data_IF_036031776606
#
_entry.id   IF_036031776606
#
_cell.length_a   1.000
_cell.length_b   1.000
_cell.length_c   1.000
_cell.angle_alpha   90.00
_cell.angle_beta   90.00
_cell.angle_gamma   90.00
#
_symmetry.space_group_name_H-M   'P 1'
#
loop_
_entity.id
_entity.type
_entity.pdbx_description
1 polymer ?
#
# COMPACT_ATOMS: atom_id res chain seq x y z
N UNK A 1 -51.99 -1.88 18.98
CA UNK A 1 -50.43 -2.62 17.70
C UNK A 1 -50.40 -3.91 18.14
N UNK A 2 -50.79 -4.73 17.72
CA UNK A 2 -50.11 -6.35 17.53
C UNK A 2 -48.45 -6.39 17.28
N UNK A 3 -47.92 -6.92 18.40
CA UNK A 3 -46.26 -6.75 18.58
C UNK A 3 -46.08 -8.01 17.28
N UNK A 4 -46.52 -8.31 16.73
CA UNK A 4 -46.62 -9.80 16.04
C UNK A 4 -46.21 -9.55 14.65
N UNK A 5 -46.30 -8.25 14.05
CA UNK A 5 -45.48 -7.75 12.02
C UNK A 5 -44.27 -7.46 12.33
N UNK A 6 -43.29 -7.47 13.13
CA UNK A 6 -42.22 -7.26 13.29
C UNK A 6 -41.26 -7.81 12.35
N UNK A 7 -40.83 -7.22 10.85
CA UNK A 7 -39.55 -8.16 10.56
C UNK A 7 -38.46 -7.35 10.47
N UNK A 8 -37.03 -7.84 11.28
CA UNK A 8 -36.09 -7.35 11.00
C UNK A 8 -35.41 -8.40 10.27
N UNK A 9 -34.64 -7.47 9.42
CA UNK A 9 -33.72 -7.44 8.30
C UNK A 9 -32.10 -6.64 8.24
N UNK A 10 -31.22 -7.51 9.32
CA UNK A 10 -29.99 -7.22 8.81
C UNK A 10 -28.98 -6.73 7.99
N UNK A 11 -28.76 -5.24 7.81
CA UNK A 11 -28.21 -4.82 6.40
C UNK A 11 -26.45 -4.76 6.84
N UNK A 12 -25.92 -4.96 5.67
CA UNK A 12 -24.32 -5.00 5.93
C UNK A 12 -23.99 -3.68 4.84
N UNK A 13 -22.85 -3.03 5.45
CA UNK A 13 -22.62 -2.02 4.06
C UNK A 13 -21.86 -2.85 2.89
N UNK A 14 -21.94 -1.79 1.80
CA UNK A 14 -21.17 -2.97 0.51
C UNK A 14 -19.60 -2.47 0.48
N UNK A 15 -19.40 -1.44 1.43
CA UNK A 15 -17.88 -1.40 1.34
C UNK A 15 -17.20 -1.70 2.70
N UNK A 16 -15.82 -2.14 2.16
CA UNK A 16 -14.73 -2.45 3.69
C UNK A 16 -14.42 -0.59 3.80
N UNK A 17 -13.67 -0.59 4.97
CA UNK A 17 -13.66 0.65 5.63
C UNK A 17 -11.95 0.60 5.85
N UNK A 18 -10.79 1.66 5.36
CA UNK A 18 -9.59 1.02 5.44
C UNK A 18 -9.19 2.55 6.16
N UNK A 19 -8.39 2.44 7.66
CA UNK A 19 -7.38 3.58 7.84
C UNK A 19 -5.92 3.06 8.06
N UNK A 20 -4.94 4.57 7.37
CA UNK A 20 -3.34 3.96 8.04
C UNK A 20 -3.01 5.43 8.84
N UNK A 21 -2.00 4.41 9.78
CA UNK A 21 -1.94 5.31 10.91
C UNK A 21 -0.54 5.41 11.41
N UNK A 22 0.23 6.09 11.66
CA UNK A 22 1.34 5.88 12.32
C UNK A 22 1.84 5.68 13.77
N UNK A 23 2.42 4.68 13.81
CA UNK A 23 3.11 4.09 15.37
C UNK A 23 3.27 5.47 16.04
N UNK A 24 2.93 5.35 17.18
CA UNK A 24 3.58 6.57 17.96
C UNK A 24 5.19 6.68 18.48
N UNK A 25 5.74 7.33 17.63
CA UNK A 25 7.22 8.09 17.39
C UNK A 25 7.90 7.00 16.66
N UNK A 26 7.01 6.55 15.34
CA UNK A 26 7.43 6.37 14.18
C UNK A 26 8.94 6.83 13.93
N UNK A 27 9.88 5.76 13.61
CA UNK A 27 11.04 6.65 13.24
C UNK A 27 11.08 6.42 11.81
N UNK A 28 11.63 8.03 11.21
CA UNK A 28 11.23 8.32 10.01
C UNK A 28 12.96 8.73 9.28
N UNK A 29 13.91 8.63 10.55
CA UNK A 29 15.32 8.95 10.53
C UNK A 29 16.41 7.81 10.15
N UNK A 30 17.58 8.05 9.41
CA UNK A 30 18.02 6.89 9.23
C UNK A 30 17.90 5.91 8.81
N UNK A 31 16.76 5.88 7.98
CA UNK A 31 15.70 4.72 7.18
C UNK A 31 17.14 4.35 5.73
N UNK A 32 17.97 3.20 5.88
CA UNK A 32 18.79 3.27 4.63
C UNK A 32 19.65 4.11 4.52
N UNK A 33 20.24 4.24 5.43
CA UNK A 33 21.04 6.02 5.09
C UNK A 33 20.40 7.47 4.57
N UNK A 34 19.37 7.69 4.95
CA UNK A 34 18.33 8.59 4.63
C UNK A 34 17.21 8.92 5.80
N UNK A 35 16.25 10.05 5.16
CA UNK A 35 15.48 10.43 5.83
C UNK A 35 13.97 10.15 4.93
N UNK A 36 12.96 9.51 5.89
CA UNK A 36 11.70 9.51 5.35
C UNK A 36 10.89 11.25 5.49
N UNK A 37 9.67 11.32 4.81
CA UNK A 37 8.38 12.28 5.03
C UNK A 37 7.48 11.82 4.37
N UNK A 38 6.43 13.10 4.66
CA UNK A 38 5.09 12.92 4.00
C UNK A 38 4.70 11.81 3.67
N UNK A 39 4.53 10.79 4.41
CA UNK A 39 3.85 9.40 4.45
C UNK A 39 2.36 9.71 4.21
N UNK A 40 1.62 9.22 3.17
CA UNK A 40 -0.05 9.13 2.95
C UNK A 40 -0.25 7.52 2.18
N UNK A 41 -1.22 7.76 1.85
CA UNK A 41 -1.86 6.51 1.54
C UNK A 41 -3.12 6.61 0.46
N UNK A 42 -3.10 5.07 -0.08
CA UNK A 42 -4.31 5.04 -1.22
C UNK A 42 -4.47 3.38 -0.93
N UNK A 43 -5.66 3.15 -1.69
CA UNK A 43 -5.90 1.76 -1.94
C UNK A 43 -5.26 1.51 -3.68
N UNK A 44 -4.44 0.56 -3.64
CA UNK A 44 -4.61 -0.11 -5.12
C UNK A 44 -5.46 -1.47 -5.09
N UNK A 45 -5.91 -0.97 -7.04
CA UNK A 45 -6.23 -3.06 -7.25
C UNK A 45 -7.59 -3.18 -6.22
N UNK A 46 -8.42 -1.54 -6.82
CA UNK A 46 -9.76 -1.53 -5.62
C UNK A 46 -10.95 -2.19 -6.65
N UNK A 47 -11.80 -3.42 -6.26
CA UNK A 47 -12.74 -4.21 -7.48
C UNK A 47 -13.60 -2.74 -7.44
N UNK A 48 -13.76 -3.06 -8.98
CA UNK A 48 -14.71 -2.21 -9.80
C UNK A 48 -15.98 -2.16 -10.20
N UNK A 49 -16.27 -3.98 -9.49
CA UNK A 49 -17.41 -4.59 -9.01
C UNK A 49 -17.77 -5.15 -7.73
N UNK A 50 -18.98 -5.31 -7.85
CA UNK A 50 -19.80 -6.03 -6.66
C UNK A 50 -20.88 -6.75 -6.83
N UNK A 51 -21.61 -7.51 -6.35
CA UNK A 51 -23.00 -8.10 -5.89
C UNK A 51 -23.51 -7.55 -4.43
N UNK A 52 -24.92 -7.05 -5.45
CA UNK A 52 -26.01 -6.31 -4.43
C UNK A 52 -26.33 -7.21 -3.12
N UNK A 53 -26.67 -8.81 -3.22
CA UNK A 53 -26.46 -9.35 -2.43
C UNK A 53 -25.06 -9.88 -2.30
N UNK A 54 -24.53 -10.33 -0.99
CA UNK A 54 -23.31 -11.13 -1.32
C UNK A 54 -23.18 -12.26 -1.33
N UNK A 55 -22.66 -12.72 -2.30
CA UNK A 55 -22.95 -14.29 -3.02
C UNK A 55 -22.34 -15.46 -2.32
N UNK A 56 -22.22 -16.12 -1.65
CA UNK A 56 -22.11 -17.34 -0.86
C UNK A 56 -22.44 -18.44 -1.61
N UNK A 57 -20.97 -19.13 -2.10
CA UNK A 57 -20.75 -20.65 -1.63
C UNK A 57 -20.45 -21.26 -0.73
N UNK A 58 -20.97 -22.42 -0.43
CA UNK A 58 -21.16 -23.02 0.88
C UNK A 58 -20.64 -21.63 2.02
N UNK A 59 -19.40 -21.90 2.40
CA UNK A 59 -18.98 -21.18 3.14
C UNK A 59 -17.54 -20.03 2.43
N UNK A 60 -17.62 -19.88 1.25
CA UNK A 60 -16.52 -19.10 0.39
C UNK A 60 -17.83 -17.54 0.06
N UNK A 61 -17.26 -16.72 0.08
CA UNK A 61 -17.90 -15.39 -0.23
C UNK A 61 -17.45 -15.49 -1.79
N UNK A 62 -17.76 -15.26 -2.27
CA UNK A 62 -17.12 -15.31 -3.93
C UNK A 62 -17.73 -13.89 -4.48
N UNK A 63 -17.01 -12.88 -4.71
CA UNK A 63 -17.25 -11.31 -5.65
C UNK A 63 -17.26 -11.46 -7.15
N UNK A 64 -17.41 -10.85 -8.08
CA UNK A 64 -17.38 -10.94 -9.58
C UNK A 64 -15.97 -10.99 -9.94
N UNK A 65 -14.89 -11.02 -9.05
CA UNK A 65 -13.16 -10.75 -9.40
C UNK A 65 -12.98 -12.49 -8.78
N UNK A 66 -13.57 -12.94 -8.22
CA UNK A 66 -13.40 -14.30 -7.59
C UNK A 66 -12.70 -15.24 -8.07
N UNK A 67 -12.90 -15.68 -8.94
CA UNK A 67 -11.97 -15.85 -10.42
C UNK A 67 -10.80 -15.78 -10.82
N UNK A 68 -9.54 -16.07 -10.87
CA UNK A 68 -8.54 -15.29 -11.43
C UNK A 68 -8.56 -15.17 -13.01
N UNK A 69 -8.29 -13.84 -13.17
CA UNK A 69 -8.36 -13.23 -14.44
C UNK A 69 -7.27 -14.05 -15.51
N UNK A 70 -7.86 -14.06 -16.67
CA UNK A 70 -6.58 -14.07 -17.69
C UNK A 70 -4.95 -13.03 -17.48
N UNK A 71 -5.94 -11.81 -17.25
CA UNK A 71 -4.60 -10.76 -16.98
C UNK A 71 -5.01 -10.44 -15.49
N UNK A 72 -3.71 -10.35 -14.99
CA UNK A 72 -3.76 -10.17 -13.35
C UNK A 72 -3.98 -8.52 -12.79
N UNK A 73 -5.05 -8.31 -12.58
CA UNK A 73 -5.98 -6.62 -12.07
C UNK A 73 -6.98 -6.53 -13.18
N UNK A 74 -7.58 -7.69 -13.69
CA UNK A 74 -8.55 -6.97 -14.47
C UNK A 74 -9.88 -7.43 -13.52
N UNK A 75 -10.85 -6.18 -13.99
CA UNK A 75 -11.97 -5.78 -13.01
C UNK A 75 -11.71 -4.98 -12.13
N UNK A 76 -10.31 -4.81 -11.73
CA UNK A 76 -9.85 -3.93 -10.89
C UNK A 76 -9.85 -2.42 -11.23
N UNK A 77 -9.25 -1.45 -10.41
CA UNK A 77 -9.27 -0.11 -10.26
C UNK A 77 -7.38 0.28 -11.22
N UNK A 78 -7.26 0.87 -11.83
CA UNK A 78 -6.39 1.24 -12.70
C UNK A 78 -5.23 1.94 -11.49
N UNK A 79 -3.64 2.10 -12.21
CA UNK A 79 -2.76 2.65 -11.52
C UNK A 79 -2.93 3.97 -10.73
N UNK A 80 -2.74 3.97 -9.39
CA UNK A 80 -2.59 5.41 -8.57
C UNK A 80 -2.10 6.41 -8.93
N UNK A 81 -2.83 7.22 -8.80
CA UNK A 81 -2.06 8.91 -9.33
C UNK A 81 -1.97 9.45 -7.72
N UNK A 82 -1.64 10.91 -7.67
CA UNK A 82 -0.99 11.58 -6.53
C UNK A 82 -2.32 11.94 -5.93
N UNK A 83 -3.36 12.46 -6.56
CA UNK A 83 -4.64 12.96 -5.62
C UNK A 83 -5.36 11.92 -5.34
N UNK A 84 -5.18 10.26 -5.73
CA UNK A 84 -5.43 9.43 -4.61
C UNK A 84 -4.84 9.08 -3.06
N UNK A 85 -4.11 9.55 -3.59
CA UNK A 85 -3.49 9.25 -1.99
C UNK A 85 -4.00 10.63 -0.53
N UNK A 86 -3.84 10.31 0.58
CA UNK A 86 -4.32 10.67 1.98
C UNK A 86 -3.23 10.74 2.69
N UNK A 87 -3.40 12.02 3.74
CA UNK A 87 -1.74 11.84 4.74
C UNK A 87 -2.42 10.56 5.48
N UNK A 88 -1.16 10.05 5.75
CA UNK A 88 -1.20 9.27 7.06
C UNK A 88 -0.78 9.84 8.28
N UNK A 89 -1.61 9.83 9.47
CA UNK A 89 -1.38 10.54 10.38
C UNK A 89 -0.93 10.44 11.69
N UNK A 90 -0.40 10.26 12.57
CA UNK A 90 -0.22 9.93 13.88
C UNK A 90 -1.58 9.13 14.12
N UNK A 91 -1.58 8.29 15.50
CA UNK A 91 -2.67 7.45 15.93
C UNK A 91 -2.84 8.71 17.31
N UNK A 92 -3.95 8.80 17.03
CA UNK A 92 -5.05 9.70 17.85
C UNK A 92 -5.57 10.80 17.13
N UNK A 93 -4.45 10.78 16.15
CA UNK A 93 -5.07 11.96 15.02
C UNK A 93 -6.55 12.10 14.31
N UNK A 94 -6.72 13.01 13.61
CA UNK A 94 -7.91 12.45 12.33
C UNK A 94 -7.47 11.61 11.37
N UNK A 95 -7.81 10.60 11.46
CA UNK A 95 -7.35 9.61 10.02
C UNK A 95 -7.86 9.96 8.81
N UNK A 96 -7.33 10.10 7.91
CA UNK A 96 -8.27 9.43 6.94
C UNK A 96 -8.49 8.61 6.45
N UNK A 97 -9.50 8.21 5.95
CA UNK A 97 -10.84 7.44 5.24
C UNK A 97 -10.83 7.36 3.94
N UNK A 98 -10.32 5.70 3.68
CA UNK A 98 -10.88 4.98 2.59
C UNK A 98 -11.81 3.93 2.32
N UNK A 99 -12.45 3.44 1.07
CA UNK A 99 -13.35 2.40 1.17
C UNK A 99 -13.29 1.55 -0.01
N UNK A 100 -13.28 0.45 -0.29
CA UNK A 100 -13.29 -0.44 -1.29
C UNK A 100 -14.62 -1.37 -0.77
N UNK A 101 -14.65 -1.88 -2.43
CA UNK A 101 -15.68 -3.34 -2.08
C UNK A 101 -14.94 -4.63 -2.14
N UNK A 102 -16.00 -5.62 -1.62
CA UNK A 102 -15.36 -6.61 -1.29
C UNK A 102 -14.45 -6.95 -3.01
N UNK A 103 -13.09 -7.76 -2.07
CA UNK A 103 -12.31 -8.15 -3.18
C UNK A 103 -11.52 -9.80 -2.62
N UNK A 104 -12.48 -10.80 -3.36
CA UNK A 104 -12.17 -12.37 -2.99
C UNK A 104 -11.68 -12.96 -3.76
N UNK A 105 -10.96 -14.05 -3.90
CA UNK A 105 -9.81 -14.27 -4.82
C UNK A 105 -9.87 -16.34 -4.02
N UNK A 106 -9.85 -16.75 -5.62
CA UNK A 106 -9.44 -18.06 -5.89
C UNK A 106 -7.92 -18.78 -5.60
N UNK A 107 -7.43 -17.91 -6.61
CA UNK A 107 -5.60 -17.82 -6.30
C UNK A 107 -5.13 -16.68 -5.53
N UNK A 108 -4.31 -16.90 -4.99
CA UNK A 108 -3.64 -15.53 -4.03
C UNK A 108 -2.46 -14.76 -4.91
N UNK A 109 -2.90 -14.14 -5.97
CA UNK A 109 -1.53 -13.39 -6.57
C UNK A 109 -1.25 -12.24 -6.45
N UNK A 110 -0.24 -11.26 -5.92
CA UNK A 110 -0.08 -10.08 -5.90
C UNK A 110 -0.95 -9.05 -6.77
N UNK A 111 -1.52 -9.43 -8.26
CA UNK A 111 -1.89 -8.37 -8.89
C UNK A 111 -3.79 -8.44 -9.08
N UNK A 112 -4.34 -9.54 -8.20
CA UNK A 112 -5.89 -9.92 -8.20
C UNK A 112 -6.05 -9.36 -6.43
N UNK A 113 -5.26 -8.25 -5.36
CA UNK A 113 -5.65 -8.18 -4.19
C UNK A 113 -5.45 -6.89 -4.02
N UNK A 114 -6.47 -6.47 -3.35
CA UNK A 114 -6.69 -4.77 -2.82
C UNK A 114 -5.47 -4.52 -1.92
N UNK A 115 -5.13 -3.83 -2.27
CA UNK A 115 -3.53 -3.75 -0.93
C UNK A 115 -3.66 -1.93 -0.66
N UNK A 116 -3.27 -2.08 0.54
CA UNK A 116 -2.73 -0.61 0.74
C UNK A 116 -1.34 0.16 -0.19
N UNK A 117 -1.20 0.93 -0.86
CA UNK A 117 -0.16 1.45 -0.90
C UNK A 117 0.26 2.78 -0.03
N UNK A 118 1.17 2.72 0.72
CA UNK A 118 1.92 3.66 1.27
C UNK A 118 3.15 4.75 0.52
N UNK A 119 3.04 5.79 -0.19
CA UNK A 119 4.08 6.56 -0.66
C UNK A 119 5.06 7.37 0.42
N UNK A 120 5.99 7.94 0.40
CA UNK A 120 6.60 8.56 1.00
C UNK A 120 7.75 9.32 -0.11
N UNK A 121 8.02 10.24 0.73
CA UNK A 121 9.47 11.08 0.15
C UNK A 121 10.51 10.78 0.64
N UNK A 122 11.42 10.14 0.48
CA UNK A 122 12.73 9.40 0.85
C UNK A 122 14.07 10.96 0.23
N UNK A 123 14.59 10.97 0.98
CA UNK A 123 16.40 11.90 0.93
C UNK A 123 17.36 11.35 1.29
N UNK A 124 17.74 10.84 0.49
CA UNK A 124 19.21 10.15 0.83
C UNK A 124 20.16 11.03 1.88
N UNK A 125 21.05 10.43 3.20
CA UNK A 125 21.56 12.00 3.80
C UNK A 125 22.69 12.06 3.06
N UNK A 126 23.68 11.27 2.38
CA UNK A 126 24.68 11.48 1.47
C UNK A 126 24.66 10.69 0.12
N UNK A 127 25.14 11.05 -0.79
CA UNK A 127 25.20 10.82 -2.11
C UNK A 127 26.69 10.59 -2.75
N UNK A 128 26.95 9.37 -3.49
CA UNK A 128 28.42 9.55 -4.12
C UNK A 128 28.77 10.58 -5.88
N UNK A 129 29.61 11.36 -5.50
CA UNK A 129 29.81 12.07 -6.78
C UNK A 129 31.35 12.32 -6.94
N UNK A 130 31.66 12.80 -8.24
CA UNK A 130 32.87 12.70 -8.77
C UNK A 130 32.97 11.94 -10.36
N UNK A 131 34.23 11.72 -10.38
CA UNK A 131 34.79 10.56 -11.58
C UNK A 131 35.27 9.68 -11.44
N UNK A 132 35.13 8.96 -12.57
CA UNK A 132 36.29 7.70 -12.32
C UNK A 132 37.44 7.57 -11.56
N UNK A 133 37.58 6.98 -11.00
CA UNK A 133 38.79 6.92 -9.91
C UNK A 133 38.91 7.88 -9.02
N UNK A 134 37.91 8.59 -8.85
CA UNK A 134 38.11 9.50 -7.90
C UNK A 134 36.79 10.25 -7.21
N UNK A 135 35.99 9.59 -6.43
CA UNK A 135 34.57 9.55 -5.77
C UNK A 135 34.59 9.89 -4.27
N UNK A 136 33.95 10.57 -4.35
CA UNK A 136 33.96 11.43 -3.16
C UNK A 136 32.47 11.13 -2.93
N UNK A 137 31.99 11.14 -1.18
CA UNK A 137 30.41 10.79 -0.40
C UNK A 137 30.36 12.31 -0.07
N UNK A 138 29.43 13.10 -0.04
CA UNK A 138 28.69 13.93 -0.28
C UNK A 138 27.50 14.46 0.39
N UNK A 139 26.84 14.86 1.29
CA UNK A 139 25.62 15.80 1.98
C UNK A 139 24.77 15.60 0.44
N UNK A 140 23.70 14.92 -0.07
CA UNK A 140 22.36 15.11 -0.63
C UNK A 140 22.05 16.49 -0.63
N UNK A 141 21.73 17.11 0.18
CA UNK A 141 21.41 18.35 0.62
C UNK A 141 19.48 18.68 0.66
N UNK A 142 18.59 18.12 -0.03
CA UNK A 142 17.57 18.33 0.85
C UNK A 142 16.72 16.94 -0.64
N UNK A 143 15.25 17.04 0.07
CA UNK A 143 14.50 15.83 -0.64
C UNK A 143 14.52 16.50 -2.58
N UNK A 144 14.41 15.33 -3.76
CA UNK A 144 14.68 15.17 -5.04
C UNK A 144 14.61 14.29 -5.89
N UNK A 145 15.39 14.57 -7.19
CA UNK A 145 15.52 13.48 -7.60
C UNK A 145 16.71 12.47 -6.98
N UNK A 146 17.12 11.56 -7.19
CA UNK A 146 18.04 10.94 -7.56
C UNK A 146 18.51 9.48 -7.77
N UNK A 147 19.53 8.89 -7.89
CA UNK A 147 19.58 7.36 -8.16
C UNK A 147 20.18 6.42 -7.64
N UNK A 148 19.82 5.48 -7.56
CA UNK A 148 20.03 3.96 -6.31
C UNK A 148 20.58 3.09 -7.24
N UNK A 149 21.73 2.71 -6.46
CA UNK A 149 21.85 1.43 -7.03
C UNK A 149 22.03 0.68 -5.55
N UNK A 150 20.76 -0.72 -5.65
CA UNK A 150 20.76 -1.62 -4.40
C UNK A 150 21.83 -2.27 -4.59
N UNK A 151 22.32 -2.59 -3.40
CA UNK A 151 23.61 -3.66 -3.40
C UNK A 151 23.59 -4.74 -2.42
N UNK A 152 24.03 -5.79 -2.54
CA UNK A 152 23.88 -6.62 -1.26
C UNK A 152 24.52 -6.06 0.23
N UNK A 153 25.16 -5.18 0.14
CA UNK A 153 25.76 -4.34 1.20
C UNK A 153 25.03 -3.09 1.59
N UNK A 154 24.09 -2.69 0.97
CA UNK A 154 23.28 -1.60 1.20
C UNK A 154 22.83 -0.69 -0.20
N UNK A 155 22.58 0.39 0.38
CA UNK A 155 22.10 1.34 -0.91
C UNK A 155 23.20 2.54 -1.30
N UNK A 156 23.48 2.93 -3.16
CA UNK A 156 24.33 3.37 -3.28
C UNK A 156 23.48 4.66 -3.83
N UNK A 157 23.89 6.05 -3.16
CA UNK A 157 23.03 7.20 -3.98
C UNK A 157 23.91 8.25 -4.72
N UNK A 158 22.92 8.68 -5.90
CA UNK A 158 23.82 9.76 -6.48
C UNK A 158 23.18 10.97 -7.30
N UNK A 159 23.21 12.11 -7.59
CA UNK A 159 22.59 12.86 -7.77
C UNK A 159 22.64 13.39 -9.28
N UNK A 160 22.95 12.07 -10.02
CA UNK A 160 22.82 12.41 -11.44
C UNK A 160 22.94 10.75 -12.31
N UNK A 161 22.43 10.80 -13.18
CA UNK A 161 22.40 9.01 -14.25
C UNK A 161 24.06 8.92 -14.48
N UNK A 162 24.67 9.78 -14.74
CA UNK A 162 25.93 9.75 -15.44
C UNK A 162 26.92 9.34 -14.17
N UNK A 163 26.91 10.13 -12.96
CA UNK A 163 27.68 9.79 -12.16
C UNK A 163 27.30 8.04 -11.49
N UNK A 164 26.17 7.40 -11.24
CA UNK A 164 25.76 6.84 -11.16
C UNK A 164 25.99 5.17 -12.10
N UNK A 165 26.08 5.61 -13.35
CA UNK A 165 26.11 4.44 -14.56
C UNK A 165 27.90 4.73 -14.51
N UNK A 166 28.44 5.63 -13.85
CA UNK A 166 30.24 5.36 -14.58
C UNK A 166 30.54 4.67 -13.41
N UNK A 167 29.72 5.16 -12.11
CA UNK A 167 30.31 3.97 -10.77
C UNK A 167 30.14 2.77 -10.82
N UNK A 168 29.19 2.55 -11.88
CA UNK A 168 28.39 1.35 -11.61
C UNK A 168 29.94 0.09 -12.24
N UNK A 169 30.07 1.46 -13.76
CA UNK A 169 31.13 0.72 -14.64
C UNK A 169 32.44 0.11 -14.31
N UNK A 170 32.49 1.38 -13.34
CA UNK A 170 33.96 1.78 -12.23
C UNK A 170 33.58 -0.30 -11.70
N UNK A 171 33.08 -0.23 -11.35
CA UNK A 171 32.74 -1.20 -9.58
C UNK A 171 32.50 -2.51 -10.51
N UNK A 172 32.41 -3.17 -11.81
CA UNK A 172 31.97 -4.23 -12.54
C UNK A 172 29.98 -4.59 -11.99
N UNK A 173 29.31 -3.20 -11.15
CA UNK A 173 27.86 -3.92 -11.17
C UNK A 173 27.19 -3.44 -12.35
N UNK A 174 26.03 -4.04 -12.23
CA UNK A 174 24.68 -4.05 -13.88
C UNK A 174 24.54 -2.39 -13.78
N UNK A 175 25.09 -1.91 -14.54
CA UNK A 175 24.37 -0.50 -15.58
C UNK A 175 22.90 -0.72 -14.97
N UNK A 176 22.32 -2.02 -15.74
CA UNK A 176 20.83 -1.73 -15.66
C UNK A 176 19.80 -2.05 -14.41
N UNK A 177 21.43 -1.76 -12.97
CA UNK A 177 20.11 -1.85 -11.56
C UNK A 177 20.18 0.02 -11.36
N UNK A 178 20.82 0.93 -11.82
CA UNK A 178 20.84 1.94 -11.63
C UNK A 178 18.99 2.62 -11.68
N UNK A 179 18.28 2.52 -10.74
CA UNK A 179 17.45 2.86 -10.47
C UNK A 179 17.09 4.45 -10.52
N UNK A 180 16.18 5.24 -11.11
CA UNK A 180 15.96 6.52 -11.03
C UNK A 180 14.60 6.66 -9.47
N UNK A 181 14.50 7.66 -8.49
CA UNK A 181 13.48 7.91 -8.17
C UNK A 181 13.46 9.42 -7.90
N UNK A 182 12.14 9.80 -8.35
CA UNK A 182 11.75 11.23 -8.82
C UNK A 182 11.07 11.54 -7.71
N UNK A 183 11.50 13.17 -7.44
CA UNK A 183 10.93 13.99 -6.53
C UNK A 183 11.50 13.00 -5.53
N UNK A 184 12.31 11.98 -4.89
CA UNK A 184 12.29 11.41 -4.06
C UNK A 184 11.25 10.24 -3.32
N UNK A 185 10.19 10.02 -4.81
CA UNK A 185 9.19 9.42 -4.32
C UNK A 185 9.26 8.14 -4.28
N UNK A 186 8.99 7.32 -2.90
CA UNK A 186 8.82 5.71 -2.91
C UNK A 186 7.72 5.06 -2.33
N UNK A 187 7.50 3.65 -2.65
CA UNK A 187 6.02 3.24 -1.89
C UNK A 187 6.37 1.79 -2.01
N UNK A 188 5.28 1.72 -1.00
CA UNK A 188 5.50 0.15 -0.12
C UNK A 188 4.14 -0.12 -0.22
N UNK A 189 4.24 -1.61 -0.63
CA UNK A 189 2.91 -2.23 -1.31
C UNK A 189 2.43 -3.61 -0.14
N UNK A 190 1.19 -2.61 0.31
CA UNK A 190 0.76 -3.06 1.99
C UNK A 190 -0.28 -4.38 2.13
N UNK A 191 -0.51 -6.06 1.99
CA UNK A 191 -1.54 -6.78 1.38
C UNK A 191 -2.29 -7.29 3.03
N UNK A 192 -3.25 -6.78 3.48
CA UNK A 192 -4.10 -6.49 4.35
C UNK A 192 -4.69 -8.35 4.60
N UNK A 193 -4.92 -8.58 5.61
CA UNK A 193 -6.12 -9.29 6.12
C UNK A 193 -5.37 -10.87 5.90
N UNK A 194 -4.01 -11.48 5.91
CA UNK A 194 -3.52 -12.39 5.67
C UNK A 194 -4.04 -13.80 6.05
N UNK A 195 -5.12 -13.81 7.26
CA UNK A 195 -5.35 -14.93 7.39
C UNK A 195 -6.97 -15.38 7.02
N UNK A 196 -6.82 -14.49 5.65
CA UNK A 196 -8.36 -14.71 5.50
C UNK A 196 -7.73 -14.89 3.70
N UNK A 197 -6.65 -15.47 3.25
CA UNK A 197 -6.03 -15.11 1.91
C UNK A 197 -6.05 -13.80 1.54
N UNK A 198 -6.10 -12.72 2.29
CA UNK A 198 -5.64 -11.57 2.08
C UNK A 198 -7.45 -10.77 0.76
N UNK A 199 -8.47 -11.41 1.24
CA UNK A 199 -9.30 -11.10 1.32
C UNK A 199 -10.22 -9.97 1.31
N UNK A 200 -10.95 -8.97 1.11
CA UNK A 200 -11.59 -8.02 1.37
C UNK A 200 -12.98 -8.19 1.53
N UNK A 201 -13.30 -8.21 2.98
CA UNK A 201 -14.81 -7.72 2.60
C UNK A 201 -15.95 -6.96 3.36
N UNK A 202 -16.70 -7.14 2.79
CA UNK A 202 -18.11 -5.82 2.78
C UNK A 202 -18.09 -5.59 4.14
N UNK A 203 -18.45 -4.50 4.78
CA UNK A 203 -18.70 -4.35 6.36
C UNK A 203 -17.40 -4.57 7.42
N UNK A 204 -16.18 -4.60 6.58
CA UNK A 204 -15.48 -5.18 7.97
C UNK A 204 -14.68 -3.68 7.91
N UNK A 205 -13.86 -3.67 8.86
CA UNK A 205 -12.60 -2.28 9.19
C UNK A 205 -11.28 -2.51 9.09
N UNK A 206 -10.56 -1.94 8.49
CA UNK A 206 -8.90 -2.54 8.46
C UNK A 206 -8.47 -1.43 8.73
N UNK A 207 -7.77 -1.40 10.18
CA UNK A 207 -6.89 -0.55 10.65
C UNK A 207 -6.09 -1.01 10.13
N UNK A 208 -4.89 -0.27 9.93
CA UNK A 208 -2.88 -0.20 9.25
C UNK A 208 -2.67 0.76 9.93
N UNK A 209 -1.46 -0.31 10.74
CA UNK A 209 -0.82 0.94 11.57
C UNK A 209 0.83 0.30 11.11
N UNK A 210 1.66 1.38 10.75
CA UNK A 210 2.76 1.15 10.10
C UNK A 210 3.84 1.76 11.64
N UNK A 211 4.44 0.25 11.84
CA UNK A 211 5.03 -0.28 13.00
C UNK A 211 6.75 0.25 12.85
N UNK A 212 7.43 -0.12 11.32
CA UNK A 212 8.57 0.65 11.18
C UNK A 212 8.94 0.30 9.62
N UNK A 213 9.46 0.99 9.40
CA UNK A 213 10.00 1.46 7.79
C UNK A 213 11.39 1.04 8.01
N UNK A 214 12.21 -0.47 7.40
CA UNK A 214 13.55 -0.82 7.71
C UNK A 214 14.32 -0.38 6.13
N UNK A 215 13.77 0.18 4.82
CA UNK A 215 14.67 0.39 4.26
C UNK A 215 13.70 1.34 3.27
N UNK A 216 14.42 1.25 1.80
CA UNK A 216 14.13 2.22 0.78
C UNK A 216 12.91 1.62 -0.16
N UNK A 217 11.71 2.09 0.01
CA UNK A 217 10.51 1.45 -0.90
C UNK A 217 10.15 1.71 -2.47
N UNK A 218 10.38 1.09 -3.20
CA UNK A 218 10.16 0.56 -4.70
C UNK A 218 10.34 2.24 -5.53
N UNK A 219 10.73 2.35 -6.24
CA UNK A 219 10.28 3.30 -7.26
C UNK A 219 9.20 3.88 -8.19
N UNK A 220 8.60 1.99 -8.19
CA UNK A 220 6.59 2.60 -9.07
C UNK A 220 5.95 1.95 -7.79
N UNK A 221 4.67 1.91 -8.03
CA UNK A 221 3.94 2.15 -7.07
C UNK A 221 3.31 0.69 -7.74
N UNK A 222 2.51 -0.22 -6.74
CA UNK A 222 2.12 -1.66 -6.77
C UNK A 222 3.20 -2.61 -6.49
N UNK A 223 2.65 -3.79 -7.42
CA UNK A 223 3.42 -5.19 -6.78
C UNK A 223 4.52 -4.91 -8.19
N UNK A 224 5.96 -5.22 -7.49
CA UNK A 224 6.87 -5.51 -9.21
C UNK A 224 6.72 -6.51 -10.00
N UNK A 225 5.74 -7.42 -9.21
CA UNK A 225 5.70 -8.76 -10.20
C UNK A 225 4.40 -9.05 -9.58
N UNK A 226 3.26 -8.38 -10.73
CA UNK A 226 1.65 -8.72 -10.50
C UNK A 226 0.79 -10.47 -10.58
N UNK A 227 1.88 -11.23 -11.49
CA UNK A 227 1.70 -12.38 -11.42
C UNK A 227 2.50 -13.33 -10.34
N UNK A 228 3.43 -13.31 -9.14
CA UNK A 228 3.49 -13.36 -7.96
C UNK A 228 2.67 -13.89 -7.10
N UNK A 229 3.04 -14.76 -6.36
CA UNK A 229 2.24 -14.45 -4.82
C UNK A 229 2.56 -13.66 -4.41
N UNK A 230 2.09 -12.94 -3.42
CA UNK A 230 2.90 -12.19 -2.16
C UNK A 230 3.95 -12.27 -1.90
N UNK A 231 5.08 -11.03 -1.93
CA UNK A 231 6.02 -10.71 -1.63
C UNK A 231 6.00 -10.71 0.00
N UNK A 232 6.89 -11.26 1.09
CA UNK A 232 6.34 -11.31 1.84
C UNK A 232 8.00 -10.93 2.68
N UNK A 233 9.03 -10.19 1.57
CA UNK A 233 10.26 -9.67 1.85
C UNK A 233 9.93 -7.80 1.70
N UNK A 234 9.11 -7.46 2.63
CA UNK A 234 8.90 -6.15 2.82
C UNK A 234 9.86 -5.13 3.45
N UNK A 235 9.79 -4.18 3.07
CA UNK A 235 10.96 -3.22 3.81
C UNK A 235 9.68 -2.18 4.70
N UNK A 236 8.58 -2.37 4.88
CA UNK A 236 7.38 -1.75 5.96
C UNK A 236 7.00 -3.03 6.65
N UNK A 237 7.27 -2.72 8.06
CA UNK A 237 6.53 -3.50 9.13
C UNK A 237 4.76 -3.04 9.10
N UNK A 238 3.70 -3.32 9.59
CA UNK A 238 2.52 -3.16 10.08
C UNK A 238 1.68 -4.09 10.79
N UNK A 239 1.08 -3.52 11.93
CA UNK A 239 0.14 -4.09 12.47
C UNK A 239 -1.13 -4.13 11.59
N UNK A 240 -2.13 -4.70 11.53
CA UNK A 240 -3.36 -4.89 11.10
C UNK A 240 -4.30 -5.07 11.45
N UNK A 241 -4.96 -4.41 12.37
CA UNK A 241 -6.59 -5.40 12.96
C UNK A 241 -7.49 -4.90 11.96
N UNK A 242 -8.32 -5.76 12.22
CA UNK A 242 -9.65 -6.23 11.65
C UNK A 242 -10.77 -5.97 12.64
N UNK A 243 -11.74 -5.33 12.24
CA UNK A 243 -12.94 -5.22 13.09
C UNK A 243 -14.01 -5.10 12.04
N UNK A 244 -15.53 -5.92 12.65
CA UNK A 244 -16.65 -5.44 12.00
C UNK A 244 -16.93 -3.97 12.33
N UNK A 245 -17.66 -3.33 10.98
CA UNK A 245 -18.07 -1.74 10.75
C UNK A 245 -19.10 -1.50 11.40
N UNK A 246 -19.55 -1.89 12.87
CA UNK A 246 -20.54 -1.72 13.43
C UNK A 246 -21.06 -0.56 13.23
N UNK A 247 -22.83 -1.34 12.71
CA UNK A 247 -23.55 -0.33 12.22
C UNK A 247 -24.15 0.47 13.98
N UNK A 248 -24.45 2.31 13.83
CA UNK A 248 -25.19 2.59 15.36
C UNK A 248 -26.53 2.11 14.81
N UNK A 249 -27.24 1.15 15.58
CA UNK A 249 -28.69 1.21 14.86
C UNK A 249 -29.75 2.30 15.09
N UNK A 250 -30.25 2.76 14.58
CA UNK A 250 -31.11 3.59 14.62
C UNK A 250 -32.81 2.88 14.22
N UNK A 251 -33.37 3.07 15.14
CA UNK A 251 -34.92 2.59 15.13
C UNK A 251 -35.72 4.09 13.81
N UNK A 252 -35.86 3.91 12.25
CA UNK A 252 -36.73 4.20 11.88
C UNK A 252 -37.80 3.75 12.00
N UNK A 253 -39.51 4.37 12.36
CA UNK A 253 -40.45 3.80 11.89
C UNK A 253 -41.09 4.55 10.81
N UNK A 254 -41.41 3.85 10.27
CA UNK A 254 -42.14 4.09 8.85
C UNK A 254 -43.87 3.84 8.87
N UNK A 255 -44.44 4.30 9.77
CA UNK A 255 -46.17 4.19 10.12
C UNK A 255 -45.95 5.83 9.40
N UNK A 256 -47.12 5.73 8.56
CA UNK A 256 -47.17 6.99 7.83
C UNK A 256 -48.58 7.89 8.96
N UNK A 257 -47.98 9.05 8.92
CA UNK A 257 -48.98 9.89 9.97
C UNK A 257 -50.18 10.22 9.30
#
# INVERSE_FOLDING_TARGET
MPASNAITVDVKRFVAKFTVEEKANLALTNVDGGTLSNLRFALGQVNLSTYAAQKKVGTTIEDPNYTEPAIPGDGLSSTLVDNDYSDVNDAGSFLAVKYAPENTNDNVIAGNLTYVSVSAKFAPANVFTGTTGNWTVTPHGTIGDFWCIKTTTGNLYFKSVTEATDYATELGLNVGDVVKYTAGTCYYTVYVNKAKNYDIFRNDFYQVIIDEIMGLGDKEEGPTVPTNPVDLATKIKVEVKVAPWNLVGENVNLIPQ
#
